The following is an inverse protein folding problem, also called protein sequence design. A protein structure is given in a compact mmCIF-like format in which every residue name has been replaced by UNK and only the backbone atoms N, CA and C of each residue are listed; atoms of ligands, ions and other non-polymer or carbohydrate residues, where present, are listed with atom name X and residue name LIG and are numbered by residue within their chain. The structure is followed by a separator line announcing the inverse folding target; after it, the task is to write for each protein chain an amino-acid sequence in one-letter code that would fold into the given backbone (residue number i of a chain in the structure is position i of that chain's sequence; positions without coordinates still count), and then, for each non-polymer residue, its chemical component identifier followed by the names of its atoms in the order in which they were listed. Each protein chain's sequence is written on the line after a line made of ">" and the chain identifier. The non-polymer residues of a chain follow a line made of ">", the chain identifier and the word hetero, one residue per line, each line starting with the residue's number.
data_IF_450877548597
#
_entry.id   IF_450877548597
#
_cell.length_a   1.000
_cell.length_b   1.000
_cell.length_c   1.000
_cell.angle_alpha   90.00
_cell.angle_beta   90.00
_cell.angle_gamma   90.00
#
_symmetry.space_group_name_H-M   'P 1'
#
loop_
_entity.id
_entity.type
_entity.pdbx_description
1 polymer ?
#
# COMPACT_ATOMS: atom_id res chain seq x y z
N UNK A 1 -2.86 8.88 -22.95
CA UNK A 1 -1.98 9.55 -21.94
C UNK A 1 -2.24 8.84 -20.81
N UNK A 2 -3.23 8.51 -20.19
CA UNK A 2 -3.76 7.88 -19.55
C UNK A 2 -3.00 6.51 -18.77
N UNK A 3 -2.72 5.95 -19.65
CA UNK A 3 -1.99 4.88 -19.70
C UNK A 3 -0.53 4.70 -19.26
N UNK A 4 0.20 6.66 -19.33
CA UNK A 4 1.68 6.24 -19.88
C UNK A 4 2.19 6.42 -17.94
N UNK A 5 1.05 7.63 -17.48
CA UNK A 5 1.51 8.01 -16.11
C UNK A 5 0.65 7.26 -15.14
N UNK A 6 1.10 6.31 -14.40
CA UNK A 6 0.71 5.47 -13.38
C UNK A 6 1.28 6.83 -12.29
N UNK A 7 0.70 6.47 -11.04
CA UNK A 7 1.18 6.67 -9.84
C UNK A 7 2.84 6.34 -9.66
N UNK A 8 3.58 5.50 -9.49
CA UNK A 8 5.02 5.05 -9.32
C UNK A 8 5.68 5.73 -10.56
N UNK A 9 5.46 5.82 -11.91
CA UNK A 9 6.14 7.05 -12.76
C UNK A 9 5.91 7.72 -12.26
N UNK A 10 4.91 8.94 -11.45
CA UNK A 10 4.55 10.70 -11.12
C UNK A 10 5.61 10.60 -9.72
N UNK A 11 6.02 9.36 -8.91
CA UNK A 11 6.69 9.69 -8.42
C UNK A 11 8.21 10.02 -8.58
N UNK A 12 8.45 8.36 -9.30
CA UNK A 12 10.22 8.68 -9.99
C UNK A 12 10.21 10.19 -10.76
N UNK A 13 9.30 10.60 -11.43
CA UNK A 13 9.32 12.29 -12.15
C UNK A 13 9.61 12.96 -11.31
N UNK A 14 9.17 12.90 -10.12
CA UNK A 14 9.23 14.15 -8.76
C UNK A 14 10.56 13.79 -8.28
N UNK A 15 11.04 12.49 -8.09
CA UNK A 15 12.25 11.98 -7.33
C UNK A 15 13.75 12.49 -8.50
N UNK A 16 13.58 12.54 -9.76
CA UNK A 16 14.38 12.71 -10.76
C UNK A 16 14.26 14.88 -10.46
N UNK A 17 13.53 15.21 -9.99
CA UNK A 17 13.83 16.85 -10.00
C UNK A 17 14.26 16.66 -8.58
N UNK A 18 14.01 16.51 -7.28
CA UNK A 18 14.30 16.48 -6.14
C UNK A 18 15.83 16.09 -6.18
N UNK A 19 16.16 15.16 -6.81
CA UNK A 19 17.59 14.51 -6.81
C UNK A 19 18.43 15.04 -7.73
N UNK A 20 18.01 16.05 -8.89
CA UNK A 20 18.55 17.07 -9.77
C UNK A 20 19.62 18.50 -8.37
N UNK A 21 17.90 18.50 -8.01
CA UNK A 21 18.24 19.89 -6.90
C UNK A 21 19.42 19.52 -5.60
N UNK A 22 19.29 18.50 -5.03
CA UNK A 22 20.10 18.11 -3.85
C UNK A 22 21.54 17.88 -5.00
N UNK A 23 21.98 17.50 -5.82
CA UNK A 23 23.29 17.66 -6.71
C UNK A 23 23.61 18.69 -6.96
N UNK A 24 22.76 19.69 -7.59
CA UNK A 24 22.86 21.19 -7.52
C UNK A 24 23.42 22.30 -6.21
N UNK A 25 22.64 21.76 -5.23
CA UNK A 25 22.94 22.52 -3.74
C UNK A 25 24.30 21.89 -2.87
N UNK A 26 24.37 20.14 -3.74
CA UNK A 26 25.38 19.63 -3.12
C UNK A 26 26.71 20.36 -3.76
N UNK A 27 26.52 20.67 -4.91
CA UNK A 27 27.88 21.10 -6.10
C UNK A 27 27.94 22.31 -5.72
N UNK A 28 27.26 23.28 -4.76
CA UNK A 28 26.94 24.73 -5.33
C UNK A 28 27.42 24.73 -3.47
N UNK A 29 27.49 23.86 -2.63
CA UNK A 29 27.92 23.99 -0.81
C UNK A 29 26.91 24.83 -0.27
N UNK A 30 26.04 25.23 -0.93
CA UNK A 30 24.70 25.97 -0.38
C UNK A 30 24.22 24.83 0.64
N UNK A 31 24.79 23.72 1.30
CA UNK A 31 24.36 22.83 2.39
C UNK A 31 24.32 23.44 3.80
N UNK A 32 23.57 24.12 4.97
CA UNK A 32 24.41 24.50 5.96
C UNK A 32 24.71 23.86 7.31
N UNK A 33 25.05 22.38 7.14
CA UNK A 33 25.16 21.66 7.94
C UNK A 33 26.28 20.71 7.37
N UNK A 34 27.45 21.09 7.94
CA UNK A 34 29.19 20.34 8.10
C UNK A 34 28.90 19.29 7.43
N UNK A 35 28.75 18.12 6.66
CA UNK A 35 29.19 16.59 6.26
C UNK A 35 30.37 16.32 7.27
N UNK A 36 30.38 15.02 7.54
CA UNK A 36 31.34 14.32 8.25
C UNK A 36 32.79 14.60 8.12
N UNK A 37 33.24 15.45 6.56
CA UNK A 37 34.31 15.18 6.44
C UNK A 37 33.97 15.70 4.57
N UNK A 38 35.53 16.45 3.75
CA UNK A 38 35.24 16.74 2.87
C UNK A 38 35.33 15.72 2.12
N UNK A 39 35.50 14.74 2.38
CA UNK A 39 35.96 13.64 1.68
C UNK A 39 34.23 12.64 1.18
N UNK A 40 33.49 12.95 2.32
CA UNK A 40 31.78 12.60 2.19
C UNK A 40 31.15 13.76 1.43
N UNK A 41 31.05 14.74 1.34
CA UNK A 41 30.59 15.66 0.12
C UNK A 41 30.79 14.85 -1.39
N UNK A 42 31.86 14.12 -1.79
CA UNK A 42 32.13 13.59 -2.78
C UNK A 42 30.91 11.89 -2.54
N UNK A 43 31.30 11.33 -1.82
CA UNK A 43 30.68 10.48 -1.63
C UNK A 43 29.05 10.35 -2.00
N UNK A 44 28.34 11.67 -1.08
CA UNK A 44 27.32 11.81 -1.71
C UNK A 44 26.61 12.71 -2.61
N UNK A 45 27.44 13.14 -3.67
CA UNK A 45 27.54 13.78 -5.00
C UNK A 45 27.20 11.98 -5.85
N UNK A 46 27.95 11.62 -5.82
CA UNK A 46 28.21 9.80 -6.58
C UNK A 46 26.88 9.45 -6.26
N UNK A 47 26.30 9.06 -4.84
CA UNK A 47 25.56 8.30 -4.37
C UNK A 47 23.66 9.11 -5.33
N UNK A 48 23.70 10.60 -4.76
CA UNK A 48 22.89 10.84 -5.59
C UNK A 48 22.59 10.94 -6.98
N UNK A 49 23.47 10.78 -7.89
CA UNK A 49 23.75 10.42 -8.88
C UNK A 49 23.27 9.61 -9.33
N UNK A 50 23.50 8.29 -8.48
CA UNK A 50 23.48 6.86 -8.37
C UNK A 50 21.92 6.29 -8.41
N UNK A 51 21.38 7.25 -7.72
CA UNK A 51 19.94 7.09 -7.37
C UNK A 51 19.30 8.42 -8.35
N UNK A 52 19.63 9.01 -8.88
CA UNK A 52 19.47 10.05 -10.29
C UNK A 52 18.87 8.80 -11.27
N UNK A 53 19.91 8.26 -12.01
CA UNK A 53 20.36 7.71 -12.77
C UNK A 53 19.10 6.08 -12.38
N UNK A 54 18.75 5.24 -11.09
CA UNK A 54 17.85 4.75 -10.87
C UNK A 54 16.38 4.90 -10.91
N UNK A 55 16.55 6.39 -10.54
CA UNK A 55 15.22 7.06 -10.95
C UNK A 55 14.28 6.88 -12.31
N UNK A 56 15.82 7.35 -13.49
CA UNK A 56 15.45 7.64 -14.64
C UNK A 56 14.87 5.77 -15.10
N UNK A 57 16.08 4.62 -14.73
CA UNK A 57 15.38 4.02 -15.02
C UNK A 57 14.29 3.13 -15.03
N UNK A 58 13.63 3.53 -13.17
CA UNK A 58 12.31 3.03 -12.78
C UNK A 58 11.25 3.87 -13.53
N UNK A 59 11.48 5.32 -13.68
CA UNK A 59 10.45 6.07 -14.58
C UNK A 59 10.18 5.23 -15.96
N UNK A 60 11.18 4.58 -16.80
CA UNK A 60 10.90 3.47 -17.66
C UNK A 60 9.98 2.58 -17.36
N UNK A 61 10.49 2.00 -16.45
CA UNK A 61 10.47 0.45 -15.89
C UNK A 61 10.13 0.46 -14.57
N UNK A 62 9.05 0.83 -14.08
CA UNK A 62 8.29 1.18 -12.74
C UNK A 62 8.51 -0.33 -11.44
N UNK A 63 8.40 -1.59 -12.70
CA UNK A 63 8.17 -2.79 -11.88
C UNK A 63 9.21 -3.48 -11.19
N UNK A 64 10.18 -3.10 -11.20
CA UNK A 64 11.50 -3.70 -11.16
C UNK A 64 12.12 -3.29 -9.63
N UNK A 65 11.36 -3.71 -9.20
CA UNK A 65 10.86 -3.88 -7.39
C UNK A 65 12.76 -3.77 -6.45
N UNK A 66 13.74 -4.55 -7.28
CA UNK A 66 14.95 -4.20 -6.50
C UNK A 66 15.68 -3.06 -6.06
N UNK A 67 15.65 -2.56 -7.98
CA UNK A 67 15.66 -1.18 -7.75
C UNK A 67 15.12 -0.11 -7.08
N UNK A 68 14.41 -0.26 -7.05
CA UNK A 68 13.15 0.93 -6.14
C UNK A 68 13.77 0.42 -4.70
N UNK A 69 13.91 -1.01 -4.27
CA UNK A 69 14.16 -0.80 -3.31
C UNK A 69 15.86 -0.28 -2.59
N UNK A 70 17.07 -0.45 -3.99
CA UNK A 70 18.21 -0.15 -3.23
C UNK A 70 17.89 1.31 -3.32
N UNK A 71 16.88 2.11 -4.59
CA UNK A 71 16.88 3.83 -4.47
C UNK A 71 16.32 4.58 -2.84
N UNK A 72 15.52 3.58 -2.68
CA UNK A 72 15.23 4.17 -1.42
C UNK A 72 15.63 4.23 -0.04
N UNK A 73 16.60 2.86 0.05
CA UNK A 73 17.79 2.31 0.82
C UNK A 73 18.93 3.42 0.60
N UNK A 74 19.74 3.18 -0.09
CA UNK A 74 20.59 4.38 -0.48
C UNK A 74 20.38 5.40 0.16
N UNK A 75 19.58 6.32 -0.75
CA UNK A 75 18.91 7.69 -0.03
C UNK A 75 18.74 8.28 1.12
N UNK A 76 17.76 7.08 1.48
CA UNK A 76 17.37 6.89 3.14
C UNK A 76 18.87 7.40 4.25
N UNK A 77 20.03 6.26 3.97
CA UNK A 77 21.09 6.17 4.14
C UNK A 77 21.89 7.49 4.19
N UNK A 78 22.19 8.05 3.18
CA UNK A 78 22.83 8.92 2.66
C UNK A 78 22.22 10.49 3.19
N UNK A 79 21.10 10.81 3.13
CA UNK A 79 19.87 11.93 3.49
C UNK A 79 19.91 11.88 4.85
N UNK A 80 19.80 11.16 5.75
CA UNK A 80 20.39 10.82 7.05
C UNK A 80 21.79 11.29 7.82
N UNK A 81 22.34 10.78 6.83
CA UNK A 81 24.37 11.33 7.30
C UNK A 81 24.49 12.57 6.56
N UNK A 82 23.64 13.33 5.74
CA UNK A 82 23.94 14.74 5.45
C UNK A 82 23.54 15.63 6.76
N UNK A 83 22.45 15.07 7.34
CA UNK A 83 21.82 15.48 8.58
C UNK A 83 20.33 15.96 8.50
N UNK A 84 19.67 15.35 7.32
CA UNK A 84 18.51 15.58 7.18
C UNK A 84 17.81 14.03 7.77
N UNK A 85 18.44 14.18 9.06
CA UNK A 85 17.45 12.73 9.38
C UNK A 85 16.16 12.79 9.29
N UNK A 86 14.93 13.46 9.12
CA UNK A 86 13.29 13.13 8.96
C UNK A 86 13.15 12.79 7.65
N UNK A 87 13.91 13.61 6.73
CA UNK A 87 13.55 12.83 5.14
C UNK A 87 14.42 11.09 5.43
N UNK A 88 15.58 11.06 5.60
CA UNK A 88 16.29 10.01 5.74
C UNK A 88 15.28 8.74 6.17
N UNK A 89 14.91 9.29 7.54
CA UNK A 89 14.30 8.03 8.18
C UNK A 89 12.74 8.13 7.35
N UNK A 90 12.16 8.74 6.88
CA UNK A 90 10.66 8.37 6.30
C UNK A 90 10.91 7.58 4.88
N UNK A 91 12.14 7.95 4.43
CA UNK A 91 12.20 6.75 3.09
C UNK A 91 12.84 5.93 3.41
N UNK A 92 13.50 5.67 4.80
CA UNK A 92 13.71 4.62 4.97
C UNK A 92 12.47 3.69 5.44
N UNK A 93 11.60 4.15 5.91
CA UNK A 93 9.97 4.04 6.51
C UNK A 93 9.19 3.68 5.17
N UNK A 94 9.39 4.20 4.28
CA UNK A 94 8.74 4.15 2.98
C UNK A 94 9.52 2.96 2.01
N UNK A 95 10.47 2.78 2.01
CA UNK A 95 11.35 1.48 1.74
C UNK A 95 10.84 0.34 1.71
N UNK A 96 11.08 -0.24 3.59
CA UNK A 96 9.99 -0.78 4.46
C UNK A 96 8.57 -1.43 3.98
N UNK A 97 7.75 -0.28 3.86
CA UNK A 97 7.13 -0.29 3.65
C UNK A 97 6.47 -0.85 2.29
N UNK A 98 7.17 -0.58 1.27
CA UNK A 98 7.19 -0.76 -0.31
C UNK A 98 7.11 -2.49 -0.61
N UNK A 99 8.54 -2.98 0.13
CA UNK A 99 9.13 -4.45 0.45
C UNK A 99 7.91 -5.04 1.38
N UNK A 100 7.24 -4.09 1.90
CA UNK A 100 6.11 -5.17 2.63
C UNK A 100 4.65 -5.59 1.91
N UNK A 101 4.48 -3.89 0.92
CA UNK A 101 3.14 -4.02 0.03
C UNK A 101 3.00 -5.24 -1.03
N UNK A 102 4.66 -5.22 -1.58
CA UNK A 102 5.11 -6.11 -2.29
C UNK A 102 5.12 -8.05 -2.25
N UNK A 103 5.09 -7.98 -1.04
CA UNK A 103 5.03 -9.13 -0.03
C UNK A 103 6.31 -9.97 -0.25
N UNK A 104 7.57 -9.06 0.26
CA UNK A 104 8.37 -9.58 -0.51
C UNK A 104 9.51 -10.10 1.01
N UNK A 105 8.23 -9.60 2.47
CA UNK A 105 8.26 -10.65 3.74
C UNK A 105 7.72 -11.53 3.82
N UNK A 106 7.00 -12.72 2.99
CA UNK A 106 6.42 -14.07 2.76
C UNK A 106 7.63 -14.84 2.86
N UNK A 107 8.82 -14.83 2.90
CA UNK A 107 9.74 -16.15 2.71
C UNK A 107 11.01 -15.03 3.58
N UNK A 108 11.44 -15.86 4.52
CA UNK A 108 12.80 -15.27 5.42
C UNK A 108 12.59 -14.25 6.13
N UNK A 109 11.43 -13.61 6.48
CA UNK A 109 10.84 -12.16 7.00
C UNK A 109 11.87 -11.77 8.11
N UNK A 110 12.13 -13.14 9.40
CA UNK A 110 13.16 -12.65 10.06
C UNK A 110 14.57 -12.17 9.81
N UNK A 111 14.95 -13.13 8.92
CA UNK A 111 16.36 -12.33 8.34
C UNK A 111 16.51 -10.80 7.81
N UNK A 112 15.49 -10.95 6.63
CA UNK A 112 15.47 -9.57 6.11
C UNK A 112 14.62 -8.91 7.07
N UNK A 113 14.15 -9.00 8.19
CA UNK A 113 13.85 -7.64 9.37
C UNK A 113 15.76 -7.13 9.68
N UNK A 114 15.88 -8.58 10.41
CA UNK A 114 17.10 -8.84 11.24
C UNK A 114 18.36 -7.51 10.13
N UNK A 115 18.08 -8.01 8.88
CA UNK A 115 19.53 -7.36 8.30
C UNK A 115 18.84 -5.46 8.04
N UNK A 116 18.01 -5.14 7.71
CA UNK A 116 17.14 -3.83 7.74
C UNK A 116 16.71 -3.53 9.23
N UNK A 117 17.01 -3.75 10.39
CA UNK A 117 17.65 -3.57 11.90
C UNK A 117 18.50 -3.30 12.13
N UNK A 118 19.43 -4.01 11.30
CA UNK A 118 20.99 -3.69 11.41
C UNK A 118 21.15 -2.49 10.38
N UNK A 119 20.72 -2.75 9.65
CA UNK A 119 21.46 -1.71 8.45
C UNK A 119 20.98 -0.29 9.47
N UNK A 120 19.48 0.07 9.81
CA UNK A 120 19.14 1.55 10.44
C UNK A 120 19.85 1.71 11.62
N UNK A 121 20.34 0.53 12.59
CA UNK A 121 21.05 1.01 13.74
C UNK A 121 22.19 1.23 13.48
N UNK A 122 23.08 0.95 12.08
CA UNK A 122 24.49 1.13 11.80
C UNK A 122 24.83 3.08 11.58
N UNK A 123 23.39 3.42 10.29
CA UNK A 123 23.10 4.18 10.03
C UNK A 123 22.50 5.28 11.48
N UNK A 124 22.10 5.27 12.24
CA UNK A 124 21.60 5.79 13.45
C UNK A 124 23.05 6.03 14.23
N UNK A 125 23.82 5.11 14.25
CA UNK A 125 25.07 4.84 15.33
C UNK A 125 26.01 5.91 14.20
N UNK A 126 26.08 5.94 13.57
CA UNK A 126 27.27 6.95 12.56
C UNK A 126 26.22 8.24 12.74
N UNK A 127 25.08 8.55 12.79
CA UNK A 127 24.89 9.88 13.29
C UNK A 127 24.99 10.78 14.81
N UNK A 128 25.58 9.34 15.82
CA UNK A 128 26.09 9.50 16.98
C UNK A 128 27.03 10.06 16.73
N UNK A 129 28.16 9.39 16.46
CA UNK A 129 29.34 9.94 15.88
C UNK A 129 29.42 11.24 15.42
N UNK A 130 28.89 11.40 14.28
CA UNK A 130 28.48 12.87 13.62
C UNK A 130 28.42 14.04 13.98
N UNK A 131 27.42 13.96 15.39
CA UNK A 131 25.91 14.75 15.47
C UNK A 131 25.56 15.29 16.67
N UNK A 132 26.47 14.01 17.98
CA UNK A 132 25.74 14.09 19.05
C UNK A 132 24.99 12.66 19.29
N UNK A 133 24.91 12.74 20.71
CA UNK A 133 23.51 11.87 21.43
C UNK A 133 22.19 12.28 20.82
N UNK A 134 22.44 13.94 21.16
CA UNK A 134 20.51 14.61 21.05
C UNK A 134 20.10 14.03 19.70
N UNK A 135 20.68 13.84 18.55
CA UNK A 135 20.65 13.34 17.17
C UNK A 135 20.71 12.16 16.61
N UNK A 136 20.93 11.39 17.80
CA UNK A 136 20.64 9.55 17.75
C UNK A 136 19.35 9.35 18.69
N UNK A 137 18.62 10.06 19.75
CA UNK A 137 17.97 9.81 20.25
C UNK A 137 16.61 10.60 19.80
N UNK A 138 17.35 11.54 19.21
CA UNK A 138 15.81 11.99 17.97
C UNK A 138 15.87 11.14 16.96
N UNK A 139 16.24 10.31 15.76
CA UNK A 139 16.58 9.42 15.23
C UNK A 139 15.16 8.13 15.54
N UNK A 140 15.84 7.67 16.78
CA UNK A 140 15.27 6.29 16.87
C UNK A 140 13.69 7.35 17.46
N UNK A 141 13.36 8.27 17.82
CA UNK A 141 12.44 8.71 18.36
C UNK A 141 11.24 8.54 17.00
N UNK A 142 11.99 9.38 16.16
CA UNK A 142 11.87 9.55 14.90
C UNK A 142 11.31 8.60 14.01
N UNK A 143 11.85 7.26 13.96
CA UNK A 143 11.53 6.13 13.92
C UNK A 143 10.41 5.61 13.70
N UNK A 144 10.99 5.61 15.79
CA UNK A 144 9.52 4.98 16.28
C UNK A 144 7.82 5.66 15.71
N UNK A 145 7.89 6.97 15.43
CA UNK A 145 6.89 8.02 15.24
C UNK A 145 6.59 7.43 13.52
N UNK A 146 7.32 7.28 12.86
CA UNK A 146 6.82 7.16 11.27
C UNK A 146 6.40 5.72 11.10
N UNK A 147 6.83 4.62 12.02
CA UNK A 147 6.34 3.66 11.62
C UNK A 147 4.57 3.15 12.50
N UNK A 148 5.02 4.17 13.39
CA UNK A 148 3.71 4.31 14.76
C UNK A 148 2.80 4.76 13.54
N UNK A 149 2.87 5.75 12.87
CA UNK A 149 1.86 6.74 11.87
C UNK A 149 1.74 6.00 11.17
N UNK A 150 2.37 5.15 10.13
CA UNK A 150 2.08 3.96 9.03
C UNK A 150 0.90 3.01 9.47
N UNK A 151 1.37 2.36 10.65
CA UNK A 151 0.55 1.78 10.66
C UNK A 151 -0.73 1.58 10.98
N UNK A 152 -0.58 3.60 11.95
CA UNK A 152 -2.40 3.88 12.14
C UNK A 152 -2.86 4.29 10.33
N UNK A 153 -2.00 4.97 10.14
CA UNK A 153 -2.52 5.20 8.34
C UNK A 153 -3.11 3.50 7.59
N UNK A 154 -2.30 2.58 7.97
CA UNK A 154 -2.90 1.76 7.62
C UNK A 154 -4.28 1.05 8.04
N UNK A 155 -4.24 0.94 9.71
CA UNK A 155 -5.90 0.63 10.24
C UNK A 155 -6.92 1.63 9.92
N UNK A 156 -6.16 2.80 9.42
CA UNK A 156 -7.39 3.87 9.14
C UNK A 156 -7.89 3.15 7.34
N UNK A 157 -7.28 3.23 6.88
CA UNK A 157 -6.92 2.60 5.94
C UNK A 157 -8.05 0.94 5.58
N UNK A 158 -7.07 0.40 6.34
CA UNK A 158 -8.04 -0.76 6.52
C UNK A 158 -9.46 -0.98 6.63
N UNK A 159 -9.94 -0.14 7.86
CA UNK A 159 -11.01 0.27 8.77
C UNK A 159 -12.12 0.76 7.22
N UNK A 160 -11.34 1.64 6.34
CA UNK A 160 -12.52 2.40 5.03
C UNK A 160 -12.53 1.34 4.46
N UNK A 161 -11.60 0.51 4.17
CA UNK A 161 -11.51 -0.19 2.73
C UNK A 161 -11.95 -1.71 2.89
N UNK A 162 -12.58 -2.31 4.53
CA UNK A 162 -12.82 -3.41 4.78
C UNK A 162 -14.26 -3.84 3.94
N UNK A 163 -15.36 -3.19 3.72
CA UNK A 163 -16.21 -3.56 2.60
C UNK A 163 -15.85 -3.57 1.40
N UNK A 164 -14.56 -3.57 0.77
CA UNK A 164 -13.74 -4.20 -0.39
C UNK A 164 -13.21 -5.36 -0.30
N UNK A 165 -12.62 -5.66 1.08
CA UNK A 165 -11.97 -6.47 1.06
C UNK A 165 -12.57 -7.94 1.37
N UNK A 166 -12.25 -9.14 1.09
CA UNK A 166 -13.04 -10.48 1.64
C UNK A 166 -13.04 -10.15 2.74
N UNK A 167 -13.82 -11.02 3.86
CA UNK A 167 -13.93 -10.65 5.19
C UNK A 167 -12.81 -11.87 5.46
N UNK A 168 -11.89 -11.88 6.84
CA UNK A 168 -10.50 -12.77 6.58
C UNK A 168 -11.81 -13.83 7.46
N UNK A 169 -13.00 -13.56 8.08
CA UNK A 169 -14.24 -14.47 8.60
C UNK A 169 -14.81 -15.00 7.48
N UNK A 170 -14.02 -16.14 6.71
CA UNK A 170 -14.92 -17.31 6.20
C UNK A 170 -16.08 -17.35 6.99
N UNK A 171 -17.08 -16.79 7.03
CA UNK A 171 -18.64 -16.94 7.66
C UNK A 171 -18.78 -18.15 6.82
N UNK A 172 -17.55 -19.64 7.34
CA UNK A 172 -18.47 -20.96 7.15
C UNK A 172 -19.57 -21.15 8.31
N UNK A 173 -20.88 -20.57 7.39
CA UNK A 173 -22.31 -21.16 7.82
C UNK A 173 -21.45 -22.30 6.59
N UNK A 174 -21.68 -23.69 7.24
CA UNK A 174 -21.50 -25.00 5.79
C UNK A 174 -22.89 -25.06 5.27
N UNK A 175 -22.90 -23.90 3.98
CA UNK A 175 -24.24 -23.89 3.05
C UNK A 175 -23.37 -24.82 2.18
N UNK A 176 -23.73 -26.35 2.30
CA UNK A 176 -23.78 -27.28 1.25
C UNK A 176 -23.88 -26.50 -0.28
N UNK A 177 -22.92 -25.51 -0.76
CA UNK A 177 -22.91 -25.21 -2.23
C UNK A 177 -22.54 -26.14 -3.53
N UNK A 178 -22.98 -26.34 -4.31
CA UNK A 178 -22.80 -27.32 -5.12
C UNK A 178 -21.45 -26.87 -6.01
N UNK A 179 -20.68 -28.06 -6.66
CA UNK A 179 -19.38 -27.36 -7.26
C UNK A 179 -19.48 -26.34 -8.24
N UNK A 180 -18.56 -25.61 -7.90
CA UNK A 180 -17.61 -24.36 -9.26
C UNK A 180 -18.40 -25.08 -10.41
N UNK A 181 -18.99 -24.02 -10.96
CA UNK A 181 -19.46 -23.97 -12.93
C UNK A 181 -21.12 -24.78 -12.99
N UNK A 182 -21.50 -25.37 -11.78
CA UNK A 182 -22.98 -25.78 -11.56
C UNK A 182 -23.84 -24.70 -11.42
N UNK A 183 -25.14 -25.54 -11.85
CA UNK A 183 -26.53 -24.16 -11.81
C UNK A 183 -26.72 -24.11 -10.23
N UNK A 184 -27.11 -22.94 -9.62
CA UNK A 184 -27.09 -22.44 -8.56
C UNK A 184 -28.86 -21.56 -8.46
N UNK A 185 -29.79 -22.90 -8.26
CA UNK A 185 -30.86 -22.16 -8.08
C UNK A 185 -31.53 -21.61 -6.63
N UNK A 186 -31.11 -19.97 -6.33
CA UNK A 186 -31.39 -19.33 -5.40
C UNK A 186 -32.70 -19.67 -4.75
N UNK A 187 -33.33 -19.96 -5.43
CA UNK A 187 -34.84 -20.47 -4.73
C UNK A 187 -34.36 -21.76 -3.28
N UNK A 188 -33.99 -22.32 -3.61
CA UNK A 188 -33.04 -23.81 -2.56
C UNK A 188 -32.61 -22.66 -1.65
N UNK A 189 -31.77 -21.89 -1.56
CA UNK A 189 -31.71 -20.82 -0.46
C UNK A 189 -32.29 -20.14 0.01
N UNK A 190 -33.26 -20.25 -0.03
CA UNK A 190 -34.58 -19.31 0.62
C UNK A 190 -34.76 -17.64 0.39
N UNK A 191 -34.14 -17.53 -0.90
CA UNK A 191 -34.04 -15.85 -1.46
C UNK A 191 -34.84 -15.80 -2.31
N UNK A 192 -35.74 -14.68 -2.12
CA UNK A 192 -37.60 -14.54 -2.59
C UNK A 192 -36.81 -14.06 -3.99
N UNK A 193 -38.02 -14.12 -5.11
CA UNK A 193 -38.32 -13.49 -6.12
C UNK A 193 -37.64 -11.98 -6.33
N UNK A 194 -38.03 -11.25 -5.32
CA UNK A 194 -37.84 -10.04 -4.95
C UNK A 194 -36.10 -9.66 -4.99
N UNK A 195 -35.71 -10.82 -3.80
CA UNK A 195 -33.97 -11.07 -3.60
C UNK A 195 -33.62 -11.07 -4.98
N UNK A 196 -33.67 -12.38 -5.50
CA UNK A 196 -33.36 -12.47 -7.10
C UNK A 196 -32.93 -11.03 -7.86
N UNK A 197 -33.74 -10.60 -8.12
CA UNK A 197 -33.99 -9.26 -9.24
C UNK A 197 -33.62 -8.01 -8.13
N UNK A 198 -33.24 -8.45 -6.75
CA UNK A 198 -31.99 -7.33 -6.43
C UNK A 198 -30.82 -7.78 -6.57
N UNK A 199 -30.10 -9.03 -6.92
CA UNK A 199 -29.13 -9.53 -6.82
C UNK A 199 -28.47 -9.59 -8.24
N UNK A 200 -29.56 -9.84 -9.42
CA UNK A 200 -29.29 -9.91 -10.64
C UNK A 200 -28.84 -8.03 -11.05
N UNK A 201 -30.11 -7.59 -10.59
CA UNK A 201 -29.90 -5.86 -11.19
C UNK A 201 -28.59 -5.02 -10.34
N UNK A 202 -28.25 -4.89 -8.99
CA UNK A 202 -26.96 -4.79 -8.52
C UNK A 202 -25.56 -5.32 -9.28
N UNK A 203 -25.56 -6.60 -9.37
CA UNK A 203 -24.52 -7.53 -9.03
C UNK A 203 -24.24 -7.41 -10.87
N UNK A 204 -24.99 -8.24 -11.50
CA UNK A 204 -24.79 -8.33 -13.24
C UNK A 204 -24.80 -7.12 -14.03
N UNK A 205 -25.96 -6.52 -13.31
CA UNK A 205 -26.59 -5.21 -13.89
C UNK A 205 -25.67 -4.01 -13.99
N UNK A 206 -24.97 -3.95 -12.71
CA UNK A 206 -24.38 -2.84 -11.62
C UNK A 206 -25.11 -1.79 -11.49
N UNK A 207 -26.29 -1.79 -11.27
CA UNK A 207 -27.31 -0.83 -10.56
C UNK A 207 -26.83 -0.38 -9.30
N UNK A 208 -27.35 0.98 -8.87
CA UNK A 208 -26.97 1.24 -7.61
C UNK A 208 -28.22 1.10 -6.59
N UNK A 209 -28.14 1.09 -5.47
CA UNK A 209 -29.04 0.64 -4.29
C UNK A 209 -30.18 1.72 -4.55
N UNK A 210 -30.33 3.20 -5.29
CA UNK A 210 -30.53 3.94 -5.36
C UNK A 210 -31.70 4.10 -6.40
N UNK A 211 -31.27 3.15 -7.65
CA UNK A 211 -32.08 3.08 -9.05
C UNK A 211 -32.68 2.07 -8.66
N UNK A 212 -32.30 0.78 -8.04
CA UNK A 212 -33.50 -0.42 -7.90
C UNK A 212 -34.18 -0.09 -6.57
N UNK A 213 -34.33 0.95 -5.86
CA UNK A 213 -34.57 1.27 -4.98
C UNK A 213 -36.29 2.23 -5.95
N UNK A 214 -35.81 3.26 -7.12
CA UNK A 214 -36.62 3.50 -7.66
C UNK A 214 -37.30 2.41 -8.88
N UNK A 215 -36.57 1.77 -9.47
CA UNK A 215 -37.14 0.47 -9.98
C UNK A 215 -38.61 -0.29 -9.82
N UNK A 216 -38.23 -0.39 -8.82
CA UNK A 216 -39.18 -1.64 -7.67
C UNK A 216 -39.89 -0.41 -6.64
N UNK A 217 -39.86 0.19 -6.85
CA UNK A 217 -41.47 1.68 -5.74
C UNK A 217 -41.00 1.41 -3.76
N UNK A 218 -39.12 1.05 -3.53
CA UNK A 218 -39.18 0.25 -2.45
C UNK A 218 -38.11 1.00 -1.93
N UNK A 219 -38.08 1.69 -0.70
CA UNK A 219 -37.09 2.57 0.01
C UNK A 219 -35.30 2.20 -0.18
N UNK A 220 -34.36 2.69 -0.37
CA UNK A 220 -32.72 1.88 -0.55
C UNK A 220 -32.70 1.56 0.66
N UNK A 221 -33.74 1.57 2.11
CA UNK A 221 -32.82 1.11 3.14
C UNK A 221 -33.38 -0.40 3.18
N UNK A 222 -35.04 -0.36 2.77
CA UNK A 222 -35.68 -1.93 2.17
C UNK A 222 -34.64 -2.97 1.12
N UNK A 223 -34.26 -2.55 0.48
CA UNK A 223 -32.90 -2.66 -0.84
C UNK A 223 -31.57 -3.43 -0.14
N UNK A 224 -31.53 -2.28 0.95
CA UNK A 224 -30.30 -3.30 1.76
C UNK A 224 -30.68 -3.92 2.64
N UNK A 225 -31.78 -3.64 3.40
CA UNK A 225 -31.97 -4.87 3.93
C UNK A 225 -32.48 -6.36 3.71
N UNK A 226 -32.73 -6.28 2.66
CA UNK A 226 -33.34 -7.17 1.58
C UNK A 226 -31.99 -8.52 0.94
N UNK A 227 -30.91 -7.28 0.60
CA UNK A 227 -29.74 -7.67 0.04
C UNK A 227 -28.82 -8.21 0.90
N UNK A 228 -28.94 -7.86 2.59
CA UNK A 228 -27.98 -8.20 4.07
C UNK A 228 -28.17 -9.63 4.27
N UNK A 229 -30.13 -9.23 4.31
CA UNK A 229 -30.62 -11.31 4.28
C UNK A 229 -30.28 -12.08 3.30
N UNK A 230 -30.19 -11.72 2.04
CA UNK A 230 -29.75 -12.92 0.68
C UNK A 230 -28.28 -12.80 1.23
N UNK A 231 -27.05 -11.94 1.43
CA UNK A 231 -26.25 -12.44 1.65
C UNK A 231 -25.69 -13.14 2.67
N UNK A 232 -26.74 -13.16 4.12
CA UNK A 232 -26.79 -13.92 5.09
C UNK A 232 -27.32 -15.63 5.05
N UNK A 233 -28.00 -15.44 3.60
CA UNK A 233 -28.63 -17.11 3.30
C UNK A 233 -27.77 -17.69 2.53
N UNK A 234 -26.63 -17.02 2.06
CA UNK A 234 -25.58 -17.16 1.42
C UNK A 234 -24.52 -17.52 1.90
N UNK A 235 -24.13 -17.35 3.24
CA UNK A 235 -22.98 -17.56 4.07
C UNK A 235 -22.49 -16.76 3.42
N UNK A 236 -22.23 -15.41 2.76
CA UNK A 236 -21.73 -14.55 2.46
C UNK A 236 -21.82 -13.07 3.35
N UNK A 237 -20.19 -12.25 3.83
CA UNK A 237 -20.48 -11.13 4.45
C UNK A 237 -20.76 -9.96 3.98
N UNK A 238 -20.48 -10.05 2.64
CA UNK A 238 -20.54 -8.37 1.98
C UNK A 238 -20.83 -8.35 0.41
N UNK A 239 -21.34 -7.63 0.04
CA UNK A 239 -22.27 -7.53 -1.67
C UNK A 239 -20.87 -8.07 -2.63
N UNK A 240 -20.06 -7.95 -2.41
CA UNK A 240 -18.78 -7.86 -3.27
C UNK A 240 -18.21 -9.29 -3.58
N UNK A 241 -18.25 -9.94 -2.05
CA UNK A 241 -17.74 -11.52 -2.04
C UNK A 241 -19.22 -12.21 -2.51
N UNK A 242 -20.60 -12.03 -2.51
CA UNK A 242 -22.23 -12.30 -3.09
C UNK A 242 -21.73 -12.42 -4.82
N UNK A 243 -21.01 -11.34 -5.13
CA UNK A 243 -20.44 -10.82 -6.53
C UNK A 243 -19.10 -12.31 -6.67
N UNK A 244 -18.68 -12.18 -6.23
CA UNK A 244 -17.31 -13.15 -6.49
C UNK A 244 -18.13 -14.60 -6.60
N UNK A 245 -18.76 -14.78 -5.39
CA UNK A 245 -19.44 -16.39 -5.32
C UNK A 245 -20.39 -15.88 -6.58
N UNK A 246 -21.51 -15.55 -6.91
CA UNK A 246 -22.16 -15.93 -8.25
C UNK A 246 -21.52 -16.27 -9.40
N UNK A 247 -20.99 -14.87 -9.45
CA UNK A 247 -19.77 -15.38 -10.86
C UNK A 247 -18.99 -16.73 -10.88
N UNK A 248 -19.07 -17.50 -10.15
CA UNK A 248 -18.45 -18.82 -10.13
C UNK A 248 -19.82 -20.01 -10.51
N UNK A 249 -20.60 -19.48 -10.23
CA UNK A 249 -22.20 -20.14 -10.80
C UNK A 249 -22.89 -20.06 -12.28
N UNK A 250 -23.87 -20.40 -12.91
CA UNK A 250 -24.25 -20.10 -13.53
C UNK A 250 -26.36 -20.34 -12.69
N UNK A 251 -27.04 -19.00 -13.01
CA UNK A 251 -27.62 -18.80 -12.06
C UNK A 251 -29.43 -18.86 -12.71
N UNK A 252 -29.54 -19.82 -11.80
CA UNK A 252 -31.23 -19.64 -12.42
C UNK A 252 -32.03 -19.25 -11.24
#
# INVERSE_FOLDING_TARGET
>A
MKKFFNAGRIMYLLGIFVLSTAIVMNITNNFPLDGFLPVVLWIDIVINCICLFFCLILFIKPKNNILNYLMFFMEAGVTAHMGFVGIGTLLFAAGCVMVFVNGDFKTYYKQKIAALTIYWLLISIGLYFSFSIRYFIFEITLTGFYFGLLVCLYKKLEANLSYLLPPTEIVSTEVNLPPKGSVLKLAEYGISERQKDFILGSIMNGKTYEELSAEFHVSTSVVKKDMASACKSLGVANREALRILLLQYRIE
#
